data_IF_948382811137
#
_entry.id   IF_948382811137
#
_cell.length_a   1.000
_cell.length_b   1.000
_cell.length_c   1.000
_cell.angle_alpha   90.00
_cell.angle_beta   90.00
_cell.angle_gamma   90.00
#
_symmetry.space_group_name_H-M   'P 1'
#
loop_
_entity.id
_entity.type
_entity.pdbx_description
1 polymer ?
#
# COMPACT_ATOMS: atom_id res chain seq x y z
N UNK A 1 24.19 -6.42 4.40
CA UNK A 1 24.64 -7.65 4.70
C UNK A 1 23.62 -7.85 6.06
N UNK A 2 23.18 -7.54 6.88
CA UNK A 2 21.93 -8.55 7.49
C UNK A 2 20.97 -7.63 7.79
N UNK A 3 20.45 -7.35 6.40
CA UNK A 3 19.07 -6.81 6.32
C UNK A 3 18.18 -8.08 5.95
N UNK A 4 18.83 -9.48 6.23
CA UNK A 4 17.84 -10.85 6.05
C UNK A 4 16.80 -10.57 6.89
N UNK A 5 17.05 -10.17 8.24
CA UNK A 5 15.87 -10.32 9.22
C UNK A 5 15.09 -8.61 9.34
N UNK A 6 15.42 -7.75 8.50
CA UNK A 6 14.84 -6.60 9.03
C UNK A 6 13.40 -6.78 8.81
N UNK A 7 12.71 -6.20 9.45
CA UNK A 7 11.33 -6.43 9.62
C UNK A 7 10.69 -4.64 8.38
N UNK A 8 10.16 -5.01 7.60
CA UNK A 8 9.73 -3.81 6.79
C UNK A 8 8.74 -2.88 7.29
N UNK A 9 8.75 -1.70 7.07
CA UNK A 9 7.96 -0.73 8.04
C UNK A 9 6.98 -0.19 7.03
N UNK A 10 6.14 -0.42 6.85
CA UNK A 10 4.73 -0.18 5.97
C UNK A 10 3.80 0.20 6.47
N UNK A 11 3.58 1.89 5.61
CA UNK A 11 2.32 2.36 6.25
C UNK A 11 1.23 2.51 4.95
N UNK A 12 -0.34 2.25 5.98
CA UNK A 12 -1.47 1.87 4.83
C UNK A 12 -2.08 3.51 5.00
N UNK A 13 -2.47 3.72 3.86
CA UNK A 13 -3.28 5.02 3.12
C UNK A 13 -4.35 4.21 2.68
N UNK A 14 -5.71 4.49 3.17
CA UNK A 14 -6.96 4.52 2.70
C UNK A 14 -8.11 5.41 2.97
N UNK A 15 -9.11 5.34 2.32
CA UNK A 15 -10.44 6.13 2.77
C UNK A 15 -11.34 5.82 3.89
N UNK A 16 -11.63 6.47 4.69
CA UNK A 16 -13.01 5.98 5.44
C UNK A 16 -14.05 6.13 4.92
N UNK A 17 -14.42 4.72 4.17
CA UNK A 17 -15.89 5.12 3.59
C UNK A 17 -16.96 4.63 4.30
N UNK A 18 -16.71 3.51 4.86
CA UNK A 18 -17.78 2.92 5.73
C UNK A 18 -16.77 1.88 6.67
N UNK A 19 -17.58 1.15 7.71
CA UNK A 19 -17.12 0.06 8.60
C UNK A 19 -16.37 -1.12 7.92
N UNK A 20 -16.81 -1.81 7.06
CA UNK A 20 -17.09 -3.03 6.54
C UNK A 20 -15.08 -2.50 5.40
N UNK A 21 -14.70 -1.58 4.60
CA UNK A 21 -13.89 -1.27 4.44
C UNK A 21 -12.66 -1.34 5.70
N UNK A 22 -12.91 -0.29 6.45
CA UNK A 22 -12.25 0.15 7.47
C UNK A 22 -11.90 -1.36 8.08
N UNK A 23 -12.78 -2.30 8.39
CA UNK A 23 -12.41 -3.49 8.71
C UNK A 23 -11.85 -4.34 8.00
N UNK A 24 -11.95 -4.04 6.60
CA UNK A 24 -11.17 -5.39 5.68
C UNK A 24 -9.85 -4.80 5.66
N UNK A 25 -9.53 -3.38 5.96
CA UNK A 25 -8.49 -2.61 5.79
C UNK A 25 -7.54 -3.04 7.44
N UNK A 26 -8.54 -3.54 8.26
CA UNK A 26 -7.47 -3.60 9.61
C UNK A 26 -7.23 -4.34 9.59
N UNK A 27 -7.60 -5.57 8.82
CA UNK A 27 -7.69 -7.27 8.63
C UNK A 27 -6.28 -7.11 8.24
N UNK A 28 -6.36 -6.71 6.85
CA UNK A 28 -4.65 -6.64 6.07
C UNK A 28 -3.67 -6.23 7.07
N UNK A 29 -3.78 -4.92 8.36
CA UNK A 29 -2.69 -4.66 8.58
C UNK A 29 -2.35 -5.82 9.82
N UNK A 30 -3.62 -5.90 10.27
CA UNK A 30 -3.28 -7.69 11.41
C UNK A 30 -2.45 -8.66 10.84
N UNK A 31 -2.69 -8.98 9.26
CA UNK A 31 -1.99 -10.24 8.98
C UNK A 31 -0.94 -9.78 8.47
N UNK A 32 -0.43 -8.92 8.25
CA UNK A 32 1.02 -8.07 7.77
C UNK A 32 1.52 -8.34 8.59
N UNK A 33 1.38 -7.81 10.46
CA UNK A 33 1.92 -7.63 11.35
C UNK A 33 2.17 -9.03 12.11
N UNK A 34 1.26 -10.20 11.83
CA UNK A 34 1.24 -11.29 12.12
C UNK A 34 2.53 -11.81 11.51
N UNK A 35 2.77 -11.77 10.27
CA UNK A 35 3.90 -11.71 9.08
C UNK A 35 5.21 -11.38 9.65
N UNK A 36 5.14 -10.12 10.38
CA UNK A 36 6.45 -9.72 10.70
C UNK A 36 6.76 -8.55 9.97
N UNK A 37 5.60 -8.05 8.99
CA UNK A 37 5.70 -6.72 8.85
C UNK A 37 5.19 -5.72 9.42
N UNK A 38 6.13 -4.70 10.06
CA UNK A 38 5.88 -3.21 10.55
C UNK A 38 5.22 -2.52 10.29
N UNK A 39 3.83 -2.82 9.97
CA UNK A 39 2.37 -2.19 9.29
C UNK A 39 2.13 -1.64 10.47
N UNK A 40 1.61 0.15 9.77
CA UNK A 40 1.44 1.23 10.72
C UNK A 40 0.02 1.88 10.08
N UNK A 41 -1.01 1.80 10.86
CA UNK A 41 -2.23 2.69 10.37
C UNK A 41 -3.06 3.63 11.11
N UNK A 42 -3.80 4.38 10.72
CA UNK A 42 -4.05 5.27 11.84
C UNK A 42 -4.97 4.89 12.92
N UNK A 43 -5.50 3.44 13.07
CA UNK A 43 -6.55 3.15 13.65
C UNK A 43 -5.34 2.46 15.03
N UNK A 44 -4.28 2.27 14.95
CA UNK A 44 -3.23 1.58 15.55
C UNK A 44 -2.34 2.85 16.21
N UNK A 45 -1.73 3.63 15.49
CA UNK A 45 -0.64 4.75 15.44
C UNK A 45 -0.87 6.14 15.61
N UNK A 46 -2.37 6.49 15.48
CA UNK A 46 -2.65 7.95 15.51
C UNK A 46 -3.33 8.15 16.84
N UNK A 47 -2.22 8.98 17.44
CA UNK A 47 -2.68 9.19 19.12
C UNK A 47 -3.81 10.42 19.02
N UNK A 48 -4.90 10.61 19.66
CA UNK A 48 -6.09 12.01 19.75
C UNK A 48 -5.09 12.61 20.03
N UNK A 49 -5.16 14.07 19.71
CA UNK A 49 -4.60 15.61 19.62
C UNK A 49 -3.55 15.32 18.42
N UNK A 50 -3.23 14.16 18.60
CA UNK A 50 -2.00 14.43 17.01
C UNK A 50 -2.12 15.13 15.72
N UNK A 51 -2.20 15.96 14.84
CA UNK A 51 -2.58 16.20 13.68
C UNK A 51 -2.40 15.67 12.47
N UNK A 52 -3.27 15.45 11.73
CA UNK A 52 -2.99 14.40 10.76
C UNK A 52 -2.69 14.20 9.36
N UNK A 53 -2.08 15.56 9.46
CA UNK A 53 -0.81 15.96 8.11
C UNK A 53 0.25 15.13 8.64
N UNK A 54 0.70 15.97 9.89
CA UNK A 54 2.43 15.82 10.36
C UNK A 54 2.36 14.23 10.66
N UNK A 55 1.05 13.34 11.11
CA UNK A 55 1.26 11.81 11.50
C UNK A 55 1.35 11.28 10.06
N UNK A 56 0.33 11.79 8.68
CA UNK A 56 1.05 11.21 7.56
C UNK A 56 2.32 11.36 6.89
N UNK A 57 2.52 12.53 7.49
CA UNK A 57 4.31 12.83 6.85
C UNK A 57 5.55 12.31 7.20
N UNK A 58 5.81 12.05 8.67
CA UNK A 58 6.24 10.97 9.47
C UNK A 58 6.02 9.73 9.11
N UNK A 59 4.89 9.41 8.76
CA UNK A 59 4.81 8.00 8.46
C UNK A 59 5.40 7.55 6.81
N UNK A 60 5.18 8.47 6.16
CA UNK A 60 5.07 7.92 4.97
C UNK A 60 7.12 7.96 4.95
N UNK A 61 7.34 9.16 5.66
CA UNK A 61 9.08 9.15 5.84
C UNK A 61 9.46 8.19 5.69
N UNK A 62 8.88 7.36 7.19
CA UNK A 62 9.65 6.29 7.82
C UNK A 62 9.67 5.06 6.92
N UNK A 63 8.76 5.10 6.37
CA UNK A 63 7.93 4.15 5.67
C UNK A 63 9.01 2.62 4.50
N UNK A 64 9.02 1.85 4.39
CA UNK A 64 10.05 1.31 3.84
C UNK A 64 8.90 0.97 2.13
N UNK A 65 7.37 0.90 2.31
CA UNK A 65 6.33 1.02 1.73
C UNK A 65 5.08 1.75 2.00
N UNK A 66 4.44 2.14 0.81
CA UNK A 66 2.82 2.55 1.31
C UNK A 66 1.85 2.11 0.48
N UNK A 67 1.16 1.11 1.10
CA UNK A 67 0.15 0.61 0.33
C UNK A 67 -0.81 1.56 0.36
N UNK A 68 -1.22 1.60 -0.93
CA UNK A 68 -2.75 2.65 -1.06
C UNK A 68 -3.66 2.03 -1.49
N UNK A 69 -4.24 1.64 -0.42
CA UNK A 69 -5.97 1.28 -0.76
C UNK A 69 -7.03 1.89 -1.56
N UNK A 70 -6.73 1.05 -3.19
CA UNK A 70 -7.24 2.11 -4.57
C UNK A 70 -8.95 1.67 -4.37
N UNK A 71 -9.77 2.76 -3.91
CA UNK A 71 -11.53 2.12 -4.31
C UNK A 71 -11.78 3.82 -5.45
N UNK A 72 -12.79 3.77 -6.12
CA UNK A 72 -13.54 4.90 -6.45
C UNK A 72 -13.45 6.19 -5.51
N UNK A 73 -13.86 6.02 -4.22
CA UNK A 73 -13.69 7.16 -3.47
C UNK A 73 -12.21 7.41 -2.90
N UNK A 74 -11.65 6.84 -3.05
CA UNK A 74 -10.10 7.28 -2.47
C UNK A 74 -9.73 8.00 -3.96
N UNK A 75 -9.80 7.49 -5.14
CA UNK A 75 -9.27 8.41 -6.62
C UNK A 75 -10.14 9.80 -6.28
N UNK A 76 -11.45 9.65 -6.14
CA UNK A 76 -12.13 10.83 -5.99
C UNK A 76 -11.25 11.79 -5.31
N UNK A 77 -11.23 11.80 -3.76
CA UNK A 77 -10.52 12.43 -2.99
C UNK A 77 -9.60 12.98 -3.65
N UNK A 78 -8.43 12.16 -3.26
CA UNK A 78 -6.89 12.29 -3.80
C UNK A 78 -6.61 13.06 -4.85
N UNK A 79 -7.53 12.50 -6.45
CA UNK A 79 -7.49 13.88 -7.16
C UNK A 79 -8.19 15.06 -6.74
N UNK A 80 -8.85 15.64 -6.29
CA UNK A 80 -9.87 16.60 -5.88
C UNK A 80 -9.00 17.26 -4.72
N UNK A 81 -8.32 16.98 -3.94
CA UNK A 81 -8.04 16.95 -2.41
C UNK A 81 -6.99 17.93 -2.75
N UNK A 82 -6.96 19.52 -2.50
CA UNK A 82 -6.37 20.73 -1.93
C UNK A 82 -6.02 20.35 -0.15
N UNK A 83 -4.63 20.82 -0.30
CA UNK A 83 -3.78 20.75 1.25
C UNK A 83 -4.45 21.23 2.18
N UNK A 84 -4.83 20.93 3.09
CA UNK A 84 -5.51 21.40 4.36
C UNK A 84 -6.70 20.90 4.41
N UNK A 85 -7.46 20.73 3.30
CA UNK A 85 -9.02 20.76 2.93
C UNK A 85 -9.11 19.20 3.77
N UNK A 86 -10.42 18.91 4.50
CA UNK A 86 -10.96 17.91 4.80
C UNK A 86 -10.34 16.35 4.83
N UNK A 87 -10.81 15.88 5.74
CA UNK A 87 -10.12 14.66 6.54
C UNK A 87 -10.36 13.09 6.19
N UNK A 88 -10.93 12.76 5.09
CA UNK A 88 -12.29 11.90 5.16
C UNK A 88 -11.46 10.25 5.09
N UNK A 89 -10.40 9.95 5.79
CA UNK A 89 -9.40 9.15 5.81
C UNK A 89 -7.45 10.01 5.40
N UNK A 90 -7.21 8.37 5.30
CA UNK A 90 -5.33 9.21 5.34
C UNK A 90 -5.13 9.22 3.73
N UNK A 91 -5.74 9.80 3.19
CA UNK A 91 -5.70 9.93 2.03
C UNK A 91 -4.46 10.86 1.10
N UNK A 92 -3.48 10.44 0.71
CA UNK A 92 -2.43 10.65 -0.08
C UNK A 92 -2.85 12.03 -1.38
N UNK A 93 -2.50 13.38 -1.18
CA UNK A 93 -2.57 14.14 -2.25
C UNK A 93 -1.28 14.17 -2.94
N UNK A 94 -1.26 14.76 -4.62
CA UNK A 94 -0.46 14.83 -4.88
C UNK A 94 1.35 15.68 -4.73
N UNK A 95 0.68 16.57 -3.59
CA UNK A 95 1.72 17.06 -3.40
C UNK A 95 2.29 16.74 -1.84
N UNK A 96 1.72 15.94 -1.27
CA UNK A 96 2.12 14.97 -0.32
C UNK A 96 3.38 13.69 -0.86
N UNK A 97 2.75 13.53 -2.08
CA UNK A 97 3.63 12.48 -2.72
C UNK A 97 5.45 12.87 -3.18
N UNK A 98 5.21 14.10 -3.96
CA UNK A 98 5.82 14.85 -4.07
C UNK A 98 7.26 14.86 -3.17
N UNK A 99 8.32 14.81 -3.45
CA UNK A 99 9.54 14.62 -2.69
C UNK A 99 9.74 13.46 -2.33
N UNK A 100 9.04 12.52 -2.23
CA UNK A 100 9.23 10.57 -1.22
C UNK A 100 9.81 9.89 -3.35
N UNK A 101 10.67 8.55 -2.47
CA UNK A 101 10.82 7.69 -3.70
C UNK A 101 9.36 6.97 -4.35
N UNK A 102 8.75 7.69 -5.61
CA UNK A 102 7.98 6.85 -5.86
C UNK A 102 7.62 5.35 -5.75
N UNK A 103 9.12 5.20 -6.11
CA UNK A 103 8.92 3.29 -6.06
C UNK A 103 8.30 2.74 -4.74
N UNK A 104 8.17 3.28 -3.37
CA UNK A 104 7.90 3.15 -2.09
C UNK A 104 6.16 3.04 -1.99
N UNK A 105 5.40 3.59 -3.23
CA UNK A 105 3.90 3.54 -3.30
C UNK A 105 3.88 2.60 -4.16
N UNK A 106 2.46 1.33 -3.41
CA UNK A 106 2.23 0.71 -3.79
C UNK A 106 0.64 0.55 -3.99
N UNK A 107 -0.03 0.53 -5.25
CA UNK A 107 -1.34 0.42 -5.24
C UNK A 107 -1.97 -1.08 -4.94
N UNK A 108 -3.02 -0.51 -4.21
CA UNK A 108 -4.08 -2.66 -3.93
C UNK A 108 -5.40 -1.93 -4.76
N UNK A 109 -5.61 -2.78 -5.51
CA UNK A 109 -7.17 -2.67 -5.94
C UNK A 109 -7.68 -3.16 -4.89
N UNK A 110 -8.74 -2.75 -4.21
CA UNK A 110 -9.50 -3.05 -3.28
C UNK A 110 -11.38 -3.12 -4.15
N UNK A 111 -11.74 -2.01 -4.58
CA UNK A 111 -12.71 -1.99 -5.13
C UNK A 111 -12.99 -1.52 -7.15
N UNK A 112 -13.64 -1.27 -7.91
CA UNK A 112 -13.64 -0.47 -9.21
C UNK A 112 -12.36 -0.81 -9.73
N UNK A 113 -12.71 -0.77 -11.15
CA UNK A 113 -11.60 -0.78 -12.11
C UNK A 113 -10.07 0.16 -11.32
N UNK A 114 -8.82 -0.20 -12.12
CA UNK A 114 -8.15 0.30 -11.99
C UNK A 114 -8.10 1.55 -12.39
N UNK A 115 -8.93 2.22 -13.90
CA UNK A 115 -9.61 4.02 -14.63
C UNK A 115 -9.91 4.27 -13.43
N UNK A 116 -11.04 3.61 -12.42
CA UNK A 116 -11.74 3.89 -11.58
C UNK A 116 -11.41 4.45 -10.61
N UNK A 117 -10.10 3.79 -9.88
CA UNK A 117 -10.32 3.84 -8.53
C UNK A 117 -8.60 4.34 -8.10
N UNK A 118 -7.55 4.11 -9.47
CA UNK A 118 -6.34 4.64 -9.20
C UNK A 118 -5.98 6.40 -9.41
N UNK A 119 -5.86 7.15 -8.09
CA UNK A 119 -5.26 8.39 -8.18
C UNK A 119 -4.65 8.89 -9.62
N UNK A 120 -4.70 9.76 -9.93
CA UNK A 120 -3.72 10.04 -11.11
C UNK A 120 -2.40 9.55 -11.05
N UNK A 121 -2.09 10.46 -9.81
CA UNK A 121 -0.68 10.18 -9.13
C UNK A 121 0.00 8.90 -9.82
N UNK A 122 -0.88 7.33 -9.58
CA UNK A 122 -0.62 6.42 -9.55
C UNK A 122 -1.04 5.41 -11.29
N UNK A 123 -1.36 6.52 -12.07
CA UNK A 123 -1.10 6.26 -13.56
C UNK A 123 -0.28 5.10 -13.74
N UNK A 124 -0.07 4.31 -14.40
CA UNK A 124 0.32 3.67 -14.82
C UNK A 124 1.54 2.09 -14.28
N UNK A 125 1.06 2.61 -12.87
CA UNK A 125 1.64 1.80 -11.36
C UNK A 125 1.14 0.05 -11.67
N UNK A 126 1.81 -1.00 -11.67
CA UNK A 126 1.36 -2.37 -11.21
C UNK A 126 0.82 -1.98 -9.37
N UNK A 127 -0.21 -2.34 -9.93
CA UNK A 127 -1.28 -3.10 -8.22
C UNK A 127 -1.16 -4.27 -7.99
N UNK A 128 -1.36 -4.79 -7.11
CA UNK A 128 -1.87 -6.05 -6.93
C UNK A 128 -3.69 -5.86 -6.47
N UNK A 129 -4.40 -7.04 -7.00
CA UNK A 129 -5.94 -6.90 -7.43
C UNK A 129 -6.54 -7.62 -5.78
N UNK A 130 -6.90 -6.95 -4.68
CA UNK A 130 -7.34 -7.59 -4.06
C UNK A 130 -9.45 -7.54 -3.80
N UNK A 131 -9.80 -7.91 -4.70
CA UNK A 131 -10.95 -7.37 -5.56
C UNK A 131 -11.78 -8.98 -4.77
N UNK A 132 -10.91 -9.89 -5.47
CA UNK A 132 -12.06 -10.97 -5.20
C UNK A 132 -11.02 -11.61 -4.00
N UNK A 133 -12.21 -11.91 -2.72
CA UNK A 133 -11.99 -12.27 -1.62
C UNK A 133 -11.45 -14.13 -2.00
N UNK A 134 -11.67 -14.85 -2.68
CA UNK A 134 -11.38 -16.09 -2.76
C UNK A 134 -10.11 -16.22 -3.04
N UNK A 135 -9.42 -14.64 -3.85
CA UNK A 135 -8.32 -15.42 -3.95
C UNK A 135 -7.02 -14.21 -3.62
N UNK A 136 -7.38 -14.34 -2.06
CA UNK A 136 -7.60 -13.46 -0.58
C UNK A 136 -5.85 -13.75 -0.76
N UNK A 137 -5.74 -15.39 -0.66
CA UNK A 137 -4.14 -15.53 0.23
C UNK A 137 -3.29 -15.73 -1.01
N UNK A 138 -3.88 -16.21 -2.14
CA UNK A 138 -2.63 -16.14 -3.27
C UNK A 138 -2.12 -14.46 -3.65
N UNK A 139 -2.48 -13.68 -3.38
CA UNK A 139 -2.49 -12.52 -3.70
C UNK A 139 -1.39 -11.75 -2.54
N UNK A 140 -1.90 -11.89 -1.26
CA UNK A 140 -1.56 -11.78 -0.17
C UNK A 140 0.17 -12.34 0.12
N UNK A 141 0.38 -13.67 -0.56
CA UNK A 141 1.57 -14.33 -0.77
C UNK A 141 2.36 -12.67 -1.68
N UNK A 142 1.67 -12.59 -2.99
CA UNK A 142 2.38 -12.10 -3.75
C UNK A 142 3.04 -10.50 -3.19
N UNK A 143 1.89 -9.84 -2.35
CA UNK A 143 2.03 -8.98 -1.60
C UNK A 143 3.65 -9.24 -0.89
N UNK A 144 3.42 -10.35 0.49
CA UNK A 144 4.18 -9.98 1.38
C UNK A 144 5.68 -10.12 0.64
N UNK A 145 6.05 -11.54 -0.15
CA UNK A 145 7.12 -11.79 -1.11
C UNK A 145 7.68 -10.33 -1.58
N UNK A 146 6.81 -9.27 -2.25
CA UNK A 146 7.38 -7.88 -2.76
C UNK A 146 8.07 -7.18 -1.42
N UNK A 147 7.00 -7.30 -0.05
CA UNK A 147 7.41 -6.32 1.02
C UNK A 147 8.77 -6.68 1.66
N UNK A 148 8.79 -7.96 1.50
CA UNK A 148 10.31 -8.68 2.27
C UNK A 148 11.34 -8.76 1.15
N UNK A 149 11.51 -8.20 -0.09
CA UNK A 149 12.35 -8.49 -1.30
C UNK A 149 12.30 -10.06 -2.02
N UNK A 150 11.67 -10.43 -1.85
CA UNK A 150 11.93 -12.17 -2.49
C UNK A 150 11.01 -12.45 -3.01
N UNK A 151 10.55 -11.20 -4.36
CA UNK A 151 9.94 -11.49 -5.65
C UNK A 151 9.94 -13.22 -5.64
N UNK A 152 9.20 -14.33 -5.85
CA UNK A 152 9.70 -15.61 -6.63
C UNK A 152 10.02 -15.13 -8.11
N UNK A 153 11.13 -15.88 -8.56
CA UNK A 153 11.55 -16.00 -9.77
C UNK A 153 12.30 -17.34 -10.00
N UNK A 154 12.48 -17.82 -11.21
CA UNK A 154 12.87 -19.05 -11.12
C UNK A 154 14.56 -19.31 -11.37
N UNK A 155 15.18 -19.89 -10.97
CA UNK A 155 16.35 -19.72 -11.18
C UNK A 155 17.50 -19.55 -13.01
N UNK A 156 17.93 -18.78 -13.25
CA UNK A 156 18.65 -19.26 -14.45
C UNK A 156 19.07 -20.51 -14.49
N UNK A 157 18.34 -21.59 -15.55
CA UNK A 157 19.12 -22.96 -16.27
C UNK A 157 20.44 -22.61 -17.04
N UNK A 158 20.66 -23.67 -17.74
CA UNK A 158 21.58 -23.51 -18.67
C UNK A 158 21.34 -23.76 -19.93
N UNK A 159 21.44 -23.22 -21.11
CA UNK A 159 21.27 -23.81 -22.27
C UNK A 159 20.92 -24.90 -22.13
N UNK A 160 20.17 -24.93 -23.21
CA UNK A 160 19.94 -26.70 -23.88
C UNK A 160 21.35 -27.30 -24.38
N UNK A 161 21.23 -28.58 -24.35
CA UNK A 161 22.34 -28.87 -24.57
C UNK A 161 22.35 -29.31 -26.37
N UNK A 162 21.26 -29.19 -26.54
CA UNK A 162 20.76 -29.19 -27.79
C UNK A 162 20.63 -28.13 -29.13
N UNK A 163 20.94 -27.31 -28.67
CA UNK A 163 21.40 -25.65 -28.82
C UNK A 163 22.52 -25.57 -29.42
N UNK A 164 23.18 -25.30 -30.68
CA UNK A 164 24.43 -25.05 -31.27
C UNK A 164 24.78 -23.83 -31.56
#
# INVERSE_FOLDING_TARGET
>A
MNEINKNPIVFISYSWEDDDHKEWTLQLVNRLRADGVDAHIDQYDLSLGERLPQFMEQEITKADYVLIICTPNYKEKADNRTSGVGYEGHIISSELMQGHNEEKFIPIIRKGGIRDSFPIYLSGKLGIDFRDDTRFEENYEDLLATLYGKKKKPQLGTMPTYIK
#
